data_IF_006390792218
#
_entry.id   IF_006390792218
#
_cell.length_a   1.000
_cell.length_b   1.000
_cell.length_c   1.000
_cell.angle_alpha   90.00
_cell.angle_beta   90.00
_cell.angle_gamma   90.00
#
_symmetry.space_group_name_H-M   'P 1'
#
loop_
_entity.id
_entity.type
_entity.pdbx_description
1 polymer ?
#
# COMPACT_ATOMS: atom_id res chain seq x y z
N UNK A 1 25.03 -1.09 0.08
CA UNK A 1 24.92 -1.24 -1.47
C UNK A 1 23.01 -0.85 -1.82
N UNK A 2 23.03 -0.44 -2.94
CA UNK A 2 22.19 0.81 -3.19
C UNK A 2 20.97 -0.27 -4.49
N UNK A 3 19.51 0.70 -5.06
CA UNK A 3 18.48 -0.37 -5.20
C UNK A 3 19.54 -0.54 -6.87
N UNK A 4 20.65 0.66 -6.88
CA UNK A 4 21.75 0.27 -8.35
C UNK A 4 21.41 -1.09 -8.81
N UNK A 5 21.80 -1.54 -7.78
CA UNK A 5 22.37 -3.23 -7.78
C UNK A 5 21.25 -4.14 -8.73
N UNK A 6 19.96 -3.84 -8.40
CA UNK A 6 19.11 -4.21 -8.95
C UNK A 6 18.95 -3.95 -10.92
N UNK A 7 19.54 -2.89 -11.03
CA UNK A 7 19.23 -2.00 -12.25
C UNK A 7 20.71 -2.22 -12.97
N UNK A 8 22.07 -2.51 -12.04
CA UNK A 8 23.29 -2.53 -13.32
C UNK A 8 23.93 -4.19 -13.24
N UNK A 9 23.15 -4.32 -14.50
CA UNK A 9 24.13 -5.45 -15.12
C UNK A 9 22.55 -6.22 -15.13
N UNK A 10 21.66 -5.55 -15.81
CA UNK A 10 20.50 -6.56 -16.27
C UNK A 10 20.66 -7.80 -17.16
N UNK A 11 21.38 -7.77 -18.04
CA UNK A 11 21.62 -8.77 -18.62
C UNK A 11 21.91 -10.36 -18.41
N UNK A 12 22.45 -9.88 -16.98
CA UNK A 12 22.61 -11.31 -16.41
C UNK A 12 21.47 -11.94 -15.77
N UNK A 13 20.19 -11.44 -16.04
CA UNK A 13 18.71 -11.49 -15.51
C UNK A 13 18.28 -12.30 -16.55
N UNK A 14 18.13 -12.08 -17.79
CA UNK A 14 17.56 -11.97 -18.94
C UNK A 14 17.41 -13.62 -19.16
N UNK A 15 18.00 -14.66 -18.70
CA UNK A 15 17.36 -16.30 -18.53
C UNK A 15 16.68 -16.33 -17.35
N UNK A 16 16.63 -15.90 -16.54
CA UNK A 16 16.02 -15.67 -15.01
C UNK A 16 14.61 -15.45 -15.35
N UNK A 17 13.80 -16.24 -14.15
CA UNK A 17 12.72 -15.70 -13.93
C UNK A 17 12.47 -14.91 -12.83
N UNK A 18 11.31 -14.10 -12.55
CA UNK A 18 11.22 -13.34 -11.59
C UNK A 18 11.44 -13.83 -10.43
N UNK A 19 10.91 -15.13 -9.77
CA UNK A 19 11.48 -15.88 -8.88
C UNK A 19 12.89 -16.33 -8.83
N UNK A 20 13.48 -16.59 -9.98
CA UNK A 20 14.77 -17.11 -9.65
C UNK A 20 15.76 -15.36 -9.42
N UNK A 21 15.18 -14.55 -9.36
CA UNK A 21 15.67 -13.06 -9.56
C UNK A 21 15.63 -12.52 -8.35
N UNK A 22 14.68 -12.93 -7.18
CA UNK A 22 13.85 -12.85 -5.95
C UNK A 22 14.98 -14.12 -5.00
N UNK A 23 15.14 -15.18 -5.39
CA UNK A 23 15.82 -16.07 -4.63
C UNK A 23 17.34 -15.68 -4.62
N UNK A 24 17.74 -14.94 -5.85
CA UNK A 24 19.37 -14.64 -6.06
C UNK A 24 19.39 -13.76 -5.68
N UNK A 25 18.22 -12.65 -5.65
CA UNK A 25 18.89 -11.06 -4.87
C UNK A 25 18.65 -11.55 -3.31
N UNK A 26 18.00 -12.13 -2.51
CA UNK A 26 18.12 -13.11 -1.20
C UNK A 26 19.35 -13.38 -1.08
N UNK A 27 20.16 -14.60 -1.79
CA UNK A 27 21.28 -15.30 -1.46
C UNK A 27 22.61 -14.53 -1.48
N UNK A 28 22.46 -13.91 -2.84
CA UNK A 28 24.15 -13.02 -3.21
C UNK A 28 23.64 -11.72 -2.47
N UNK A 29 22.65 -10.73 -2.21
CA UNK A 29 22.84 -9.85 -1.94
C UNK A 29 21.98 -9.23 -0.34
N UNK A 30 21.08 -10.48 -0.05
CA UNK A 30 20.59 -10.15 1.61
C UNK A 30 19.62 -9.55 1.36
N UNK A 31 18.76 -8.78 0.14
CA UNK A 31 17.60 -8.65 -0.59
C UNK A 31 17.15 -9.52 -0.14
N UNK A 32 15.80 -9.25 0.89
CA UNK A 32 14.79 -10.24 1.25
C UNK A 32 13.15 -9.36 0.60
N UNK A 33 12.61 -10.40 0.11
CA UNK A 33 11.19 -10.17 -0.04
C UNK A 33 10.40 -10.23 1.06
N UNK A 34 9.40 -8.79 1.19
CA UNK A 34 8.41 -9.05 2.80
C UNK A 34 7.55 -8.93 2.12
N UNK A 35 6.91 -8.48 1.64
CA UNK A 35 5.47 -8.38 0.79
C UNK A 35 4.79 -8.44 0.07
N UNK A 36 3.44 -8.61 -0.63
CA UNK A 36 3.11 -8.73 -1.84
C UNK A 36 1.67 -8.03 -2.12
N UNK A 37 1.23 -7.01 -2.79
CA UNK A 37 -0.08 -6.86 -3.16
C UNK A 37 -0.33 -7.49 -4.55
N UNK A 38 -1.65 -6.61 -5.44
CA UNK A 38 -1.75 -7.97 -6.63
C UNK A 38 -0.97 -7.26 -7.61
N UNK A 39 -0.42 -5.78 -7.70
CA UNK A 39 0.52 -5.26 -8.49
C UNK A 39 1.77 -4.66 -8.54
N UNK A 40 2.35 -5.46 -7.26
CA UNK A 40 3.41 -5.26 -6.84
C UNK A 40 4.00 -6.16 -5.54
N UNK A 41 5.05 -5.84 -5.42
CA UNK A 41 6.14 -6.35 -4.55
C UNK A 41 6.88 -5.42 -3.49
N UNK A 42 7.16 -6.04 -2.18
CA UNK A 42 7.91 -5.22 -1.36
C UNK A 42 9.14 -5.91 -1.01
N UNK A 43 10.50 -5.23 -1.05
CA UNK A 43 11.87 -5.77 -0.53
C UNK A 43 12.53 -5.43 0.42
N UNK A 44 13.41 -5.63 1.62
CA UNK A 44 13.82 -5.22 2.41
C UNK A 44 15.46 -5.34 2.51
N UNK A 45 15.95 -4.81 3.22
CA UNK A 45 17.64 -5.13 3.17
C UNK A 45 17.75 -4.57 4.77
N UNK A 46 18.20 -5.66 5.87
CA UNK A 46 19.11 -5.22 7.12
C UNK A 46 19.85 -3.75 7.16
N UNK A 47 20.57 -3.11 6.19
CA UNK A 47 21.04 -1.89 6.33
C UNK A 47 20.44 -0.26 5.43
N UNK A 48 18.90 -1.13 5.08
CA UNK A 48 18.18 0.12 4.45
C UNK A 48 17.45 0.61 5.43
N UNK A 49 17.15 1.65 5.85
CA UNK A 49 16.01 2.85 6.54
C UNK A 49 14.61 2.82 5.53
N UNK A 50 14.96 2.32 4.69
CA UNK A 50 13.59 1.97 3.57
C UNK A 50 13.00 0.70 3.36
N UNK A 51 12.08 0.42 2.41
CA UNK A 51 11.73 -0.69 1.84
C UNK A 51 11.75 0.33 -0.14
N UNK A 52 11.72 -1.25 -0.53
CA UNK A 52 11.62 -0.97 -2.45
C UNK A 52 10.55 -1.63 -2.78
N UNK A 53 9.34 -0.98 -3.31
CA UNK A 53 8.11 -1.61 -3.83
C UNK A 53 8.63 -1.32 -5.31
N UNK A 54 8.09 -2.52 -5.62
CA UNK A 54 8.45 -2.90 -7.17
C UNK A 54 6.99 -3.12 -7.71
N UNK A 55 6.67 -2.53 -8.82
CA UNK A 55 4.90 -2.48 -9.53
C UNK A 55 4.88 -2.19 -10.92
N UNK A 56 3.61 -2.60 -11.47
CA UNK A 56 3.65 -2.54 -12.37
C UNK A 56 1.89 -2.43 -13.22
N UNK A 57 2.02 -1.83 -14.48
CA UNK A 57 0.65 -1.60 -14.77
C UNK A 57 -0.23 -1.05 -13.47
N UNK A 58 -0.15 -0.55 -12.45
CA UNK A 58 -0.59 0.63 -11.53
C UNK A 58 -0.48 1.97 -11.35
N UNK A 59 -1.62 2.54 -12.58
CA UNK A 59 -1.06 4.01 -13.10
C UNK A 59 -1.96 4.59 -11.58
N UNK A 60 -2.93 3.80 -10.56
CA UNK A 60 -3.32 4.50 -9.73
C UNK A 60 -2.27 5.01 -8.56
N UNK A 61 -1.52 4.09 -8.02
CA UNK A 61 -0.54 3.79 -7.40
C UNK A 61 0.52 4.86 -7.75
N UNK A 62 1.06 5.22 -8.94
CA UNK A 62 2.06 5.73 -9.37
C UNK A 62 1.45 7.57 -9.20
N UNK A 63 0.03 7.78 -9.53
CA UNK A 63 -0.86 8.84 -9.42
C UNK A 63 -0.95 9.48 -7.88
N UNK A 64 -1.03 8.46 -7.29
CA UNK A 64 -0.81 8.55 -5.86
C UNK A 64 0.49 8.72 -5.61
N UNK A 65 1.54 8.46 -5.74
CA UNK A 65 2.97 8.55 -5.37
C UNK A 65 3.53 10.15 -5.64
N UNK A 66 3.18 10.47 -7.05
CA UNK A 66 3.62 12.12 -7.73
C UNK A 66 2.55 12.77 -7.20
N UNK A 67 1.20 12.91 -6.58
CA UNK A 67 0.64 13.32 -5.82
C UNK A 67 0.87 13.90 -4.22
N UNK A 68 1.63 12.72 -3.47
CA UNK A 68 1.86 12.43 -2.42
C UNK A 68 3.23 13.28 -2.40
N UNK A 69 4.04 13.14 -3.28
CA UNK A 69 5.47 13.75 -3.31
C UNK A 69 5.27 15.02 -3.94
N UNK A 70 4.47 15.75 -4.38
CA UNK A 70 4.15 17.13 -4.25
C UNK A 70 3.29 17.83 -3.22
N UNK A 71 2.72 16.86 -2.61
CA UNK A 71 1.96 17.29 -1.13
C UNK A 71 2.48 16.83 -0.28
N UNK A 72 3.47 17.22 0.72
CA UNK A 72 4.13 16.12 1.36
C UNK A 72 3.03 16.98 3.11
N UNK A 73 2.51 15.79 3.65
CA UNK A 73 1.76 15.62 4.52
C UNK A 73 2.63 14.26 5.69
N UNK A 74 2.11 14.69 6.87
CA UNK A 74 2.74 13.68 7.90
C UNK A 74 1.62 12.07 7.99
N UNK A 75 0.37 12.37 6.57
CA UNK A 75 -0.26 10.99 6.78
C UNK A 75 -0.03 10.90 5.69
N UNK A 76 1.14 11.03 4.81
CA UNK A 76 1.38 10.62 3.49
C UNK A 76 2.97 9.44 3.69
N UNK A 77 3.20 8.38 2.82
CA UNK A 77 4.22 7.73 2.67
C UNK A 77 5.62 9.05 2.15
N UNK A 78 6.35 9.16 3.13
CA UNK A 78 8.08 9.23 2.44
C UNK A 78 8.41 8.58 1.38
N UNK A 79 8.55 9.13 0.41
CA UNK A 79 8.97 8.25 -0.89
C UNK A 79 10.57 9.21 -1.01
N UNK A 80 11.74 8.45 -0.94
CA UNK A 80 13.42 8.94 -1.14
C UNK A 80 13.64 9.16 -2.67
N UNK A 81 13.08 8.75 -3.47
CA UNK A 81 13.19 9.86 -4.48
C UNK A 81 12.18 9.45 -5.86
N UNK A 82 11.91 9.99 -6.51
CA UNK A 82 10.71 9.62 -7.66
C UNK A 82 10.69 7.97 -8.41
N UNK A 83 9.53 7.43 -8.47
CA UNK A 83 9.78 5.76 -8.93
C UNK A 83 10.82 6.17 -10.21
N UNK A 84 11.19 5.23 -10.53
CA UNK A 84 12.37 4.72 -11.73
C UNK A 84 11.77 3.90 -12.18
N UNK A 85 11.24 4.44 -13.83
CA UNK A 85 10.55 3.78 -15.07
C UNK A 85 11.93 2.45 -15.44
N UNK A 86 11.53 1.07 -15.61
CA UNK A 86 12.67 0.22 -15.93
C UNK A 86 11.81 -0.86 -16.93
N UNK A 87 12.37 -1.17 -18.22
CA UNK A 87 12.41 -2.42 -19.01
C UNK A 87 12.33 -3.52 -18.64
N UNK A 88 11.15 -4.17 -18.70
CA UNK A 88 11.21 -5.73 -18.52
C UNK A 88 12.65 -6.34 -19.37
N UNK A 89 13.25 -7.04 -18.28
CA UNK A 89 14.47 -7.39 -18.79
C UNK A 89 14.84 -9.15 -18.44
N UNK A 90 13.79 -9.29 -17.95
CA UNK A 90 13.63 -10.71 -17.42
C UNK A 90 13.49 -11.93 -17.91
N UNK A 91 13.67 -13.26 -18.12
CA UNK A 91 12.81 -14.30 -18.77
C UNK A 91 11.02 -14.20 -18.45
N UNK A 92 10.03 -13.91 -19.14
CA UNK A 92 8.62 -13.81 -19.28
C UNK A 92 7.74 -14.83 -19.91
N UNK A 93 6.74 -15.06 -19.59
CA UNK A 93 5.72 -15.80 -20.49
C UNK A 93 5.21 -14.78 -21.64
N UNK A 94 4.34 -15.39 -22.47
CA UNK A 94 4.47 -14.35 -23.81
C UNK A 94 3.07 -13.84 -23.55
N UNK A 95 2.25 -14.22 -22.42
CA UNK A 95 0.46 -12.97 -22.16
C UNK A 95 1.18 -12.22 -21.68
N UNK A 96 2.45 -11.82 -21.18
CA UNK A 96 2.28 -10.66 -20.04
C UNK A 96 2.83 -9.80 -22.00
N UNK A 97 1.98 -8.49 -21.22
CA UNK A 97 2.03 -8.13 -22.86
C UNK A 97 2.64 -6.26 -22.36
N UNK A 98 2.27 -5.76 -20.76
CA UNK A 98 3.22 -4.59 -20.39
C UNK A 98 4.85 -5.46 -20.55
N UNK A 99 5.22 -4.27 -20.61
CA UNK A 99 6.92 -3.90 -21.18
C UNK A 99 7.95 -3.08 -20.29
N UNK A 100 7.38 -2.35 -19.36
CA UNK A 100 7.86 -1.40 -17.63
C UNK A 100 7.16 -1.61 -17.16
N UNK A 101 8.28 -1.77 -15.47
CA UNK A 101 7.56 -1.69 -14.66
C UNK A 101 8.57 -0.50 -13.37
N UNK A 102 7.98 -0.26 -12.25
CA UNK A 102 8.64 0.68 -11.82
C UNK A 102 9.30 0.05 -10.50
N UNK A 103 10.13 0.94 -9.64
CA UNK A 103 11.01 1.14 -8.60
C UNK A 103 10.69 2.19 -7.93
N UNK A 104 10.40 2.18 -6.80
CA UNK A 104 10.08 3.18 -5.61
C UNK A 104 10.92 3.12 -4.59
N UNK A 105 11.55 3.84 -3.93
CA UNK A 105 11.89 3.71 -2.43
C UNK A 105 11.55 4.56 -1.08
N UNK A 106 10.63 3.41 -0.52
CA UNK A 106 9.22 4.32 -0.13
C UNK A 106 9.98 4.14 1.84
N UNK A 107 9.92 4.91 2.96
CA UNK A 107 10.17 4.61 3.75
C UNK A 107 9.62 3.57 4.78
N UNK A 108 10.13 2.69 5.70
CA UNK A 108 9.64 1.07 6.34
C UNK A 108 8.46 2.37 7.44
N UNK A 109 7.36 0.79 6.80
CA UNK A 109 6.63 1.18 8.25
C UNK A 109 6.23 0.27 8.25
N UNK A 110 5.08 0.43 9.74
CA UNK A 110 4.30 -0.86 9.99
C UNK A 110 3.01 -1.63 10.00
N UNK A 111 2.90 -2.58 10.11
CA UNK A 111 1.58 -2.95 9.86
C UNK A 111 0.22 -1.92 10.52
N UNK A 112 -0.81 -1.91 10.30
CA UNK A 112 -1.81 -1.29 11.36
C UNK A 112 -2.18 -2.17 12.19
N UNK A 113 -2.37 -1.55 13.57
CA UNK A 113 -2.99 -2.10 14.19
C UNK A 113 -4.44 -2.96 14.20
N UNK A 114 -4.77 -3.89 14.43
CA UNK A 114 -6.26 -4.60 13.94
C UNK A 114 -7.18 -3.47 14.06
N UNK A 115 -7.42 -2.73 15.19
CA UNK A 115 -8.29 -2.01 16.02
C UNK A 115 -8.47 -0.80 15.00
N UNK A 116 -7.53 -0.26 14.65
CA UNK A 116 -7.45 0.88 13.91
C UNK A 116 -7.64 0.80 12.09
N UNK A 117 -7.74 -0.70 12.04
CA UNK A 117 -7.81 -1.52 10.48
C UNK A 117 -9.47 -0.98 10.36
N UNK A 118 -9.95 -1.36 11.85
CA UNK A 118 -11.58 -1.20 11.30
C UNK A 118 -11.83 0.12 10.93
N UNK A 119 -11.40 1.27 11.54
CA UNK A 119 -12.29 2.53 11.28
C UNK A 119 -11.80 2.77 9.79
N UNK A 120 -11.28 2.20 9.00
CA UNK A 120 -11.28 2.48 7.55
C UNK A 120 -12.29 1.21 6.58
N UNK A 121 -12.67 -0.13 7.64
CA UNK A 121 -13.52 -0.96 7.03
C UNK A 121 -15.08 -0.97 7.20
N UNK A 122 -15.52 0.10 7.86
CA UNK A 122 -16.56 0.42 8.40
C UNK A 122 -17.29 1.63 7.92
N UNK A 123 -17.21 2.21 7.12
CA UNK A 123 -17.34 3.72 6.27
C UNK A 123 -17.48 4.74 7.54
N UNK A 124 -16.89 4.69 8.36
CA UNK A 124 -16.57 5.50 9.39
C UNK A 124 -15.94 6.88 9.08
N UNK A 125 -14.90 6.85 8.29
CA UNK A 125 -14.43 7.66 8.07
C UNK A 125 -14.64 8.98 6.79
N UNK A 126 -15.72 7.88 5.59
CA UNK A 126 -16.41 8.74 5.16
C UNK A 126 -17.26 9.66 5.87
N UNK A 127 -17.95 8.44 6.85
CA UNK A 127 -19.25 9.21 7.11
C UNK A 127 -18.75 10.53 7.98
N UNK A 128 -17.62 10.61 8.78
CA UNK A 128 -16.78 11.96 9.47
C UNK A 128 -16.34 12.71 8.48
N UNK A 129 -16.19 12.92 7.67
CA UNK A 129 -15.84 13.33 6.56
C UNK A 129 -17.17 14.16 6.21
N UNK A 130 -18.14 13.74 5.93
CA UNK A 130 -19.42 13.87 5.04
C UNK A 130 -19.94 14.81 6.44
N UNK A 131 -20.12 14.30 7.26
CA UNK A 131 -20.69 15.26 8.53
C UNK A 131 -19.68 16.39 9.36
N UNK A 132 -18.49 16.38 8.80
CA UNK A 132 -17.80 17.87 9.43
C UNK A 132 -18.10 18.99 8.16
N UNK A 133 -18.15 18.32 6.68
CA UNK A 133 -18.52 19.09 5.47
C UNK A 133 -19.64 19.51 5.49
N UNK A 134 -20.98 18.75 5.93
CA UNK A 134 -21.92 19.64 6.26
C UNK A 134 -22.57 20.44 7.59
N UNK A 135 -21.25 20.66 8.60
CA UNK A 135 -21.36 21.23 9.54
C UNK A 135 -21.90 20.36 10.72
N UNK A 136 -22.53 18.89 10.45
CA UNK A 136 -22.72 18.26 10.77
C UNK A 136 -22.07 17.85 12.87
N UNK A 137 -22.59 18.22 13.92
CA UNK A 137 -22.12 17.81 14.88
C UNK A 137 -21.85 16.40 15.50
N UNK A 138 -23.04 15.68 15.14
CA UNK A 138 -23.03 14.14 15.20
C UNK A 138 -23.20 13.42 13.99
N UNK A 139 -22.90 12.18 14.10
CA UNK A 139 -22.99 11.48 12.81
C UNK A 139 -23.19 9.57 13.87
N UNK A 140 -23.47 8.46 12.82
CA UNK A 140 -23.84 7.34 13.37
C UNK A 140 -22.06 6.60 12.99
N UNK A 141 -21.70 6.31 14.52
CA UNK A 141 -20.71 6.17 14.82
C UNK A 141 -20.49 4.32 15.65
N UNK A 142 -19.11 3.92 15.70
CA UNK A 142 -19.17 2.42 16.67
C UNK A 142 -19.56 2.86 17.86
N UNK A 143 -20.06 2.45 18.84
CA UNK A 143 -20.65 2.57 20.28
C UNK A 143 -19.17 1.84 21.16
N UNK A 144 -18.30 2.98 21.20
CA UNK A 144 -16.54 2.41 21.72
C UNK A 144 -17.15 2.04 23.23
N UNK A 145 -18.26 1.71 23.94
CA UNK A 145 -18.33 0.69 25.09
C UNK A 145 -18.15 -1.22 24.70
N UNK A 146 -18.96 -1.10 23.72
CA UNK A 146 -18.98 -2.44 23.06
C UNK A 146 -18.55 -2.78 21.86
N UNK A 147 -17.18 -2.32 21.78
CA UNK A 147 -16.16 -2.09 20.16
C UNK A 147 -15.33 -3.65 21.07
N UNK A 148 -15.93 -4.91 20.75
CA UNK A 148 -15.35 -5.67 21.42
C UNK A 148 -14.69 -6.13 20.17
N UNK A 149 -13.22 -6.38 19.75
CA UNK A 149 -12.29 -6.71 18.46
C UNK A 149 -12.84 -8.24 17.84
N UNK A 150 -13.47 -8.81 19.02
CA UNK A 150 -13.82 -10.33 18.26
C UNK A 150 -14.77 -10.29 18.20
N UNK A 151 -16.19 -9.52 18.09
CA UNK A 151 -17.13 -9.94 17.54
C UNK A 151 -17.29 -9.09 16.58
N UNK A 152 -17.88 -9.87 15.42
CA UNK A 152 -17.99 -9.23 13.88
C UNK A 152 -19.37 -8.45 13.62
N UNK A 153 -19.48 -7.76 14.62
CA UNK A 153 -20.99 -6.69 15.12
C UNK A 153 -20.40 -5.25 15.70
N UNK A 154 -20.06 -4.46 15.49
CA UNK A 154 -20.25 -3.47 15.79
C UNK A 154 -21.38 -2.81 16.38
N UNK A 155 -21.92 -2.23 16.79
CA UNK A 155 -23.12 -1.55 17.24
C UNK A 155 -22.36 0.08 17.00
N UNK A 156 -23.98 0.59 16.07
CA UNK A 156 -23.46 2.13 16.19
C UNK A 156 -24.40 2.94 16.46
N UNK A 157 -23.98 4.03 17.19
CA UNK A 157 -25.12 5.03 17.88
C UNK A 157 -24.55 6.52 17.23
N UNK A 158 -25.55 7.60 17.23
CA UNK A 158 -25.55 8.90 17.00
C UNK A 158 -24.37 9.50 18.12
N UNK A 159 -23.35 9.57 17.69
CA UNK A 159 -22.59 10.53 18.70
C UNK A 159 -21.92 11.67 17.94
N UNK A 160 -21.51 12.50 19.11
CA UNK A 160 -20.61 13.87 18.77
C UNK A 160 -19.44 13.73 18.35
N UNK A 161 -18.98 13.90 16.98
CA UNK A 161 -18.06 13.69 16.26
C UNK A 161 -16.42 14.11 17.14
N UNK A 162 -16.53 15.49 17.43
CA UNK A 162 -15.84 15.81 18.43
C UNK A 162 -14.71 15.11 19.47
N UNK A 163 -16.03 14.79 20.53
CA UNK A 163 -16.00 13.71 21.52
C UNK A 163 -15.31 12.73 20.69
N UNK A 164 -15.67 12.11 20.05
CA UNK A 164 -15.41 10.84 19.34
C UNK A 164 -14.05 11.09 19.45
N UNK A 165 -13.05 11.80 18.26
CA UNK A 165 -12.61 12.34 17.89
C UNK A 165 -11.18 11.83 19.08
N UNK A 166 -11.88 12.91 19.83
CA UNK A 166 -11.00 13.43 21.11
C UNK A 166 -11.04 11.77 21.73
N UNK A 167 -11.71 10.86 21.92
CA UNK A 167 -11.05 9.35 22.33
C UNK A 167 -10.19 8.92 22.34
N UNK A 168 -9.67 9.31 20.65
CA UNK A 168 -8.83 8.10 19.83
C UNK A 168 -7.41 9.45 19.39
N UNK A 169 -6.99 9.76 20.40
CA UNK A 169 -5.77 11.07 20.53
C UNK A 169 -4.84 10.12 19.63
N UNK A 170 -4.37 9.12 20.02
CA UNK A 170 -3.57 8.05 19.16
C UNK A 170 -3.66 8.33 17.64
N UNK A 171 -4.69 8.35 17.34
CA UNK A 171 -4.54 8.31 15.38
C UNK A 171 -4.66 9.65 14.65
N UNK A 172 -4.70 10.85 15.57
CA UNK A 172 -4.66 11.92 14.96
C UNK A 172 -5.77 12.43 14.22
N UNK A 173 -6.91 12.00 13.92
CA UNK A 173 -8.01 11.90 13.42
C UNK A 173 -8.06 13.57 12.43
N UNK A 174 -7.93 14.88 13.82
CA UNK A 174 -7.54 16.21 13.14
C UNK A 174 -6.95 16.43 12.02
N UNK A 175 -5.76 15.70 11.71
CA UNK A 175 -4.81 15.59 11.06
C UNK A 175 -4.70 14.80 9.80
N UNK A 176 -5.49 13.52 10.15
CA UNK A 176 -5.85 12.68 9.33
C UNK A 176 -6.60 13.02 8.28
N UNK A 177 -7.84 13.24 8.58
CA UNK A 177 -8.98 13.99 7.78
C UNK A 177 -8.84 14.56 6.66
N UNK A 178 -8.36 16.15 6.98
CA UNK A 178 -8.05 16.64 6.17
C UNK A 178 -6.92 15.79 5.14
N UNK A 179 -5.77 15.47 5.52
CA UNK A 179 -4.81 14.65 4.47
C UNK A 179 -6.04 13.19 3.40
N UNK A 180 -6.79 12.83 3.75
CA UNK A 180 -8.14 12.37 3.15
C UNK A 180 -9.12 13.34 2.47
N UNK A 181 -9.34 13.95 3.15
CA UNK A 181 -9.98 15.04 2.39
C UNK A 181 -9.31 15.21 0.81
N UNK A 182 -7.77 16.36 0.80
CA UNK A 182 -7.09 16.41 0.02
C UNK A 182 -6.72 15.53 -1.00
N UNK A 183 -7.31 14.00 -0.90
CA UNK A 183 -7.04 13.52 -2.18
C UNK A 183 -8.10 12.93 -2.37
N UNK A 184 -9.25 12.83 -1.79
CA UNK A 184 -10.19 12.96 -2.25
C UNK A 184 -10.85 13.73 -3.45
N UNK A 185 -10.60 15.05 -3.11
CA UNK A 185 -10.93 16.37 -3.79
C UNK A 185 -9.91 16.90 -4.81
N UNK A 186 -8.83 16.15 -4.92
CA UNK A 186 -7.69 15.93 -6.29
C UNK A 186 -8.22 15.59 -7.53
N UNK A 187 -7.71 15.99 -8.20
CA UNK A 187 -8.19 15.38 -9.68
C UNK A 187 -7.84 13.76 -10.17
N UNK A 188 -6.92 13.39 -9.06
CA UNK A 188 -6.74 11.86 -9.24
C UNK A 188 -7.79 10.69 -8.30
N UNK A 189 -8.63 11.20 -7.64
CA UNK A 189 -10.00 10.57 -7.52
C UNK A 189 -10.91 10.48 -8.18
N UNK A 190 -10.69 11.68 -9.46
CA UNK A 190 -11.78 11.60 -10.45
C UNK A 190 -11.51 10.20 -10.93
N UNK A 191 -9.99 10.08 -11.66
CA UNK A 191 -9.69 9.24 -12.03
C UNK A 191 -9.47 7.74 -11.72
N UNK A 192 -9.18 7.66 -10.76
CA UNK A 192 -9.44 6.52 -10.23
C UNK A 192 -10.58 5.68 -9.15
N UNK A 193 -10.80 4.74 -8.91
CA UNK A 193 -11.48 4.49 -7.79
C UNK A 193 -11.27 4.52 -6.27
N UNK A 194 -12.26 5.06 -5.49
CA UNK A 194 -11.29 4.89 -4.26
C UNK A 194 -11.04 3.72 -3.67
N UNK A 195 -10.59 3.70 -2.76
CA UNK A 195 -9.95 1.74 -2.21
C UNK A 195 -9.16 1.58 -0.73
N UNK A 196 -9.49 3.16 -0.33
CA UNK A 196 -9.12 3.60 0.94
C UNK A 196 -9.84 2.24 2.39
N UNK A 197 -8.64 1.73 2.54
CA UNK A 197 -9.43 0.58 3.55
C UNK A 197 -8.20 -0.21 4.83
N UNK A 198 -8.03 -0.44 5.98
CA UNK A 198 -7.42 -0.62 6.68
C UNK A 198 -6.16 -1.58 6.13
N UNK A 199 -5.62 -2.00 5.35
CA UNK A 199 -4.90 -2.86 4.14
C UNK A 199 -4.42 -1.49 3.49
N UNK A 200 -4.87 -0.90 3.57
CA UNK A 200 -4.21 0.21 2.48
C UNK A 200 -3.55 1.55 3.16
N UNK A 201 -3.59 1.51 4.37
CA UNK A 201 -3.13 1.95 5.87
C UNK A 201 -1.65 1.51 6.22
N UNK A 202 -0.91 2.20 7.10
CA UNK A 202 0.61 1.71 7.64
C UNK A 202 0.47 2.34 9.05
N UNK A 203 1.45 2.43 9.32
CA UNK A 203 1.64 3.21 10.75
C UNK A 203 3.48 3.62 11.22
N UNK A 204 3.99 4.56 11.39
CA UNK A 204 4.84 5.00 11.96
C UNK A 204 5.48 4.41 13.22
N UNK A 205 6.52 4.47 13.70
CA UNK A 205 7.08 4.09 15.04
C UNK A 205 6.48 4.83 16.54
N UNK A 206 6.43 6.36 15.74
CA UNK A 206 5.63 7.38 16.38
C UNK A 206 4.16 7.30 16.45
N UNK A 207 3.27 6.15 16.10
CA UNK A 207 1.99 5.97 15.94
C UNK A 207 1.22 6.65 14.81
N UNK A 208 1.87 7.59 14.16
CA UNK A 208 1.40 8.52 12.88
C UNK A 208 0.72 6.93 11.98
N UNK A 209 -0.31 7.22 11.72
CA UNK A 209 -1.15 6.80 10.24
C UNK A 209 -0.75 6.66 9.40
N UNK A 210 -0.26 6.74 8.15
CA UNK A 210 -0.14 6.27 7.04
C UNK A 210 -0.71 5.98 5.84
N UNK A 211 -1.55 6.93 4.79
CA UNK A 211 -1.79 6.12 3.81
C UNK A 211 -1.47 5.30 2.62
N UNK A 212 -1.26 4.82 2.28
CA UNK A 212 0.01 4.50 1.13
C UNK A 212 -0.73 3.55 -0.03
N UNK A 213 -2.19 3.72 -0.02
CA UNK A 213 -2.65 3.02 -1.47
C UNK A 213 -4.12 3.03 -1.39
N UNK A 214 -4.72 4.60 -1.37
CA UNK A 214 -6.20 4.91 -1.34
C UNK A 214 -6.79 4.89 -2.82
N UNK A 215 -6.34 4.30 -3.72
CA UNK A 215 -6.91 4.47 -4.74
C UNK A 215 -6.47 2.77 -5.93
N UNK A 216 -7.65 2.61 -6.72
CA UNK A 216 -7.33 1.71 -7.40
C UNK A 216 -7.67 1.49 -8.86
N UNK A 217 -6.86 1.62 -10.04
CA UNK A 217 -7.34 1.17 -11.22
C UNK A 217 -8.53 0.30 -11.96
N UNK A 218 -9.35 0.21 -12.79
CA UNK A 218 -9.70 -0.18 -13.42
C UNK A 218 -9.19 -1.61 -14.07
N UNK A 219 -9.53 -2.61 -13.92
CA UNK A 219 -8.65 -3.61 -14.10
C UNK A 219 -8.75 -4.29 -15.34
N UNK A 220 -8.07 -3.46 -16.94
CA UNK A 220 -8.28 -3.77 -18.00
C UNK A 220 -7.20 -5.02 -18.48
N UNK A 221 -5.79 -4.88 -17.89
CA UNK A 221 -4.55 -5.14 -18.02
C UNK A 221 -4.21 -6.56 -16.75
N UNK A 222 -3.40 -7.68 -17.14
CA UNK A 222 -2.91 -8.71 -16.14
C UNK A 222 -1.75 -8.06 -15.59
N UNK A 223 -1.78 -8.33 -14.31
CA UNK A 223 -1.02 -7.42 -13.83
C UNK A 223 0.31 -8.78 -14.04
N UNK A 224 1.38 -7.95 -14.22
CA UNK A 224 2.52 -8.98 -13.83
C UNK A 224 2.63 -9.65 -12.42
N UNK A 225 2.90 -9.12 -11.67
CA UNK A 225 2.58 -9.40 -10.23
C UNK A 225 1.36 -10.43 -9.84
N UNK A 226 0.28 -10.77 -10.33
CA UNK A 226 -0.65 -11.41 -10.42
C UNK A 226 -0.90 -13.02 -10.54
N UNK A 227 -0.73 -13.81 -9.01
CA UNK A 227 -0.47 -14.58 -8.77
C UNK A 227 -1.61 -15.75 -8.43
N UNK A 228 -3.30 -15.58 -8.07
CA UNK A 228 -3.98 -15.83 -7.97
C UNK A 228 -4.45 -16.57 -9.80
N UNK A 229 -3.97 -16.25 -10.55
CA UNK A 229 -4.67 -17.07 -12.19
C UNK A 229 -3.46 -17.68 -12.38
N UNK A 230 -2.32 -17.84 -11.85
CA UNK A 230 -1.21 -18.32 -12.55
C UNK A 230 -0.18 -19.19 -11.57
N UNK A 231 -0.79 -19.90 -11.39
CA UNK A 231 0.35 -21.09 -10.34
C UNK A 231 0.92 -21.66 -11.25
N UNK A 232 1.22 -21.37 -12.94
CA UNK A 232 2.00 -22.11 -13.52
C UNK A 232 2.76 -21.19 -14.65
N UNK A 233 2.82 -19.76 -14.42
CA UNK A 233 3.67 -19.09 -15.12
C UNK A 233 5.27 -18.61 -14.78
N UNK A 234 5.46 -18.93 -13.82
CA UNK A 234 7.14 -19.34 -13.36
C UNK A 234 7.19 -20.36 -12.52
N UNK A 235 7.71 -21.20 -12.90
CA UNK A 235 8.41 -22.68 -12.11
C UNK A 235 8.45 -22.70 -10.73
N UNK A 236 8.69 -23.70 -10.24
CA UNK A 236 7.95 -24.77 -8.99
C UNK A 236 7.78 -23.67 -8.32
N UNK A 237 5.43 -24.31 -7.68
CA UNK A 237 5.36 -24.26 -6.77
C UNK A 237 5.48 -23.11 -5.72
N UNK A 238 5.11 -22.19 -5.65
CA UNK A 238 6.26 -21.06 -4.59
C UNK A 238 5.58 -21.66 -3.35
N UNK A 239 4.52 -22.00 -2.87
CA UNK A 239 3.69 -22.49 -1.75
C UNK A 239 4.99 -23.64 -0.66
N UNK A 240 5.84 -24.64 -1.96
CA UNK A 240 6.75 -25.29 -1.06
C UNK A 240 7.70 -24.18 -0.81
N UNK A 241 8.16 -23.25 -1.32
CA UNK A 241 9.56 -22.78 -0.29
C UNK A 241 9.02 -22.17 1.05
N UNK A 242 7.85 -21.41 1.16
CA UNK A 242 7.07 -20.50 2.56
C UNK A 242 7.04 -21.91 3.33
N UNK A 243 7.12 -23.66 3.07
CA UNK A 243 6.70 -24.25 4.00
C UNK A 243 8.09 -25.13 4.49
N UNK A 244 9.41 -24.76 4.23
CA UNK A 244 10.78 -25.23 4.00
C UNK A 244 11.62 -24.10 5.06
N UNK A 245 10.65 -22.60 5.57
CA UNK A 245 11.30 -22.18 6.34
C UNK A 245 10.82 -22.01 8.22
#
# INVERSE_FOLDING_TARGET
>A
MKLEVIIEGVKQYYSLTWPEIIKMLNEKYGIRFIDRGVWGQVFDHPSWNYVVKVFDTDDAYLSFVNFVMENPNIHYPKFVKKPIEMHLFHKRSSHITNKTFYVVKVERLQPLPQFFKMLFNLEIIDDIIDAKQRNHKTCLLPDIKTFDLSLRHATFSEQNIDEWIRHYPELKLDTLIPAIVAIKQSNISKMFKWDLHGKNCMMRDDGTVVITDPLSADKFVKPFFDHVLDLTVSGPDMNKLTRTL
#
